data_IF_064196558673
#
_entry.id   IF_064196558673
#
_cell.length_a   1.000
_cell.length_b   1.000
_cell.length_c   1.000
_cell.angle_alpha   90.00
_cell.angle_beta   90.00
_cell.angle_gamma   90.00
#
_symmetry.space_group_name_H-M   'P 1'
#
loop_
_entity.id
_entity.type
_entity.pdbx_description
1 polymer ?
#
# COMPACT_ATOMS: atom_id res chain seq x y z
N UNK A 1 -15.81 -4.20 -4.40
CA UNK A 1 -16.53 -5.35 -3.43
C UNK A 1 -16.46 -6.72 -3.75
N UNK A 2 -16.56 -7.17 -5.00
CA UNK A 2 -16.12 -8.40 -4.96
C UNK A 2 -15.16 -9.45 -4.24
N UNK A 3 -14.03 -8.16 -4.40
CA UNK A 3 -12.47 -9.08 -4.07
C UNK A 3 -12.33 -9.07 -2.77
N UNK A 4 -13.03 -7.83 -1.70
CA UNK A 4 -12.58 -8.00 -0.82
C UNK A 4 -13.33 -9.00 0.15
N UNK A 5 -14.23 -9.72 -0.46
CA UNK A 5 -14.99 -10.77 0.48
C UNK A 5 -14.72 -11.95 0.12
N UNK A 6 -14.07 -11.97 -0.91
CA UNK A 6 -12.92 -12.80 -1.30
C UNK A 6 -11.88 -13.41 -0.63
N UNK A 7 -11.08 -12.52 -0.28
CA UNK A 7 -9.90 -12.38 0.53
C UNK A 7 -10.15 -12.57 1.89
N UNK A 8 -11.57 -11.87 2.77
CA UNK A 8 -12.05 -12.20 4.35
C UNK A 8 -11.92 -10.83 4.40
N UNK A 9 -11.39 -9.94 3.65
CA UNK A 9 -11.72 -8.72 4.02
C UNK A 9 -12.76 -7.54 4.16
N UNK A 10 -13.47 -7.88 5.01
CA UNK A 10 -14.78 -7.20 4.86
C UNK A 10 -14.68 -5.89 5.50
N UNK A 11 -13.78 -5.61 6.65
CA UNK A 11 -13.77 -4.71 7.40
C UNK A 11 -13.03 -3.45 6.80
N UNK A 12 -12.68 -3.72 5.60
CA UNK A 12 -11.61 -2.85 4.88
C UNK A 12 -12.56 -1.44 4.17
N UNK A 13 -12.45 -0.29 4.73
CA UNK A 13 -13.57 0.81 4.32
C UNK A 13 -13.06 1.26 2.87
N UNK A 14 -13.91 1.62 1.53
CA UNK A 14 -13.67 1.68 0.17
C UNK A 14 -13.51 3.09 0.32
N UNK A 15 -12.36 4.09 0.00
CA UNK A 15 -13.19 5.42 -0.60
C UNK A 15 -12.41 5.99 -2.11
N UNK A 16 -13.14 6.75 -2.43
CA UNK A 16 -12.45 7.55 -3.39
C UNK A 16 -11.70 8.74 -2.89
N UNK A 17 -10.13 8.51 -4.21
CA UNK A 17 -9.58 9.49 -3.67
C UNK A 17 -9.46 10.26 -5.18
N UNK A 18 -9.31 11.78 -4.90
CA UNK A 18 -8.90 12.60 -6.55
C UNK A 18 -7.88 11.97 -7.08
N UNK A 19 -7.30 12.20 -8.04
CA UNK A 19 -6.17 12.11 -8.97
C UNK A 19 -6.23 10.46 -9.90
N UNK A 20 -4.66 10.36 -10.20
CA UNK A 20 -4.74 9.01 -11.22
C UNK A 20 -3.68 8.45 -10.79
N UNK A 21 -3.73 7.14 -10.10
CA UNK A 21 -2.79 6.18 -9.93
C UNK A 21 -2.37 6.58 -8.36
N UNK A 22 -3.17 7.14 -7.48
CA UNK A 22 -2.64 7.59 -5.84
C UNK A 22 -3.59 6.40 -5.68
N UNK A 23 -4.11 5.72 -5.97
CA UNK A 23 -4.37 4.17 -5.29
C UNK A 23 -3.45 3.90 -3.59
N UNK A 24 -3.92 3.46 -2.76
CA UNK A 24 -3.32 3.50 -1.64
C UNK A 24 -4.20 2.84 -0.44
N UNK A 25 -3.93 1.71 0.47
CA UNK A 25 -3.84 1.48 1.72
C UNK A 25 -3.61 2.32 2.96
N UNK A 26 -4.20 2.33 3.62
CA UNK A 26 -4.07 3.25 5.06
C UNK A 26 -4.29 1.99 6.09
N UNK A 27 -2.98 1.18 6.73
CA UNK A 27 -3.51 0.72 7.70
C UNK A 27 -3.69 1.25 9.06
N UNK A 28 -4.09 2.57 9.30
CA UNK A 28 -4.05 3.50 10.50
C UNK A 28 -5.63 3.18 10.95
N UNK A 29 -6.42 3.54 9.61
CA UNK A 29 -7.83 3.01 9.52
C UNK A 29 -8.55 2.25 8.85
N UNK A 30 -7.92 1.41 8.16
CA UNK A 30 -8.14 0.09 7.41
C UNK A 30 -9.20 0.86 5.93
N UNK A 31 -8.77 1.66 5.92
CA UNK A 31 -9.31 2.50 5.17
C UNK A 31 -8.68 1.99 3.07
N UNK A 32 -9.20 1.54 2.02
CA UNK A 32 -8.56 1.26 0.91
C UNK A 32 -8.88 2.36 0.17
N UNK A 33 -8.50 3.98 -0.62
CA UNK A 33 -8.42 4.87 -1.41
C UNK A 33 -8.18 4.05 -2.70
N UNK A 34 -9.36 4.21 -3.46
CA UNK A 34 -9.11 3.98 -5.35
C UNK A 34 -9.20 5.36 -6.03
N UNK A 35 -8.39 5.41 -6.70
CA UNK A 35 -8.32 6.61 -7.68
C UNK A 35 -9.65 6.52 -8.23
N UNK A 36 -10.48 7.86 -9.39
CA UNK A 36 -11.52 7.62 -10.00
C UNK A 36 -11.46 6.91 -11.31
N UNK A 37 -10.23 7.10 -11.91
CA UNK A 37 -9.91 6.09 -12.88
C UNK A 37 -10.04 4.60 -12.89
N UNK A 38 -9.61 3.98 -11.09
CA UNK A 38 -9.47 2.37 -11.10
C UNK A 38 -11.03 2.06 -10.06
N UNK A 39 -11.68 3.14 -9.63
CA UNK A 39 -12.65 2.73 -9.25
C UNK A 39 -13.95 3.15 -10.00
N UNK A 40 -13.97 3.78 -10.81
CA UNK A 40 -14.92 3.87 -12.05
C UNK A 40 -14.78 3.03 -13.75
N UNK A 41 -13.41 2.63 -13.89
CA UNK A 41 -13.38 1.96 -15.17
C UNK A 41 -13.31 -0.30 -14.35
N UNK A 42 -13.86 -0.92 -14.78
CA UNK A 42 -13.04 -1.92 -14.87
C UNK A 42 -12.52 -2.54 -15.88
N UNK A 43 -11.35 -2.25 -15.91
CA UNK A 43 -9.93 -2.82 -16.43
C UNK A 43 -9.42 -3.79 -15.42
N UNK A 44 -8.88 -4.49 -16.74
CA UNK A 44 -7.19 -5.43 -16.03
C UNK A 44 -6.51 -4.78 -14.55
N UNK A 45 -6.30 -3.25 -15.08
CA UNK A 45 -5.25 -2.58 -14.91
C UNK A 45 -5.92 -2.26 -12.98
N UNK A 46 -7.25 -1.67 -13.15
CA UNK A 46 -7.83 -1.32 -11.80
C UNK A 46 -7.97 -2.58 -11.11
N UNK A 47 -7.92 -4.16 -11.74
CA UNK A 47 -8.18 -5.27 -10.94
C UNK A 47 -6.54 -5.13 -10.32
N UNK A 48 -5.68 -5.34 -11.27
CA UNK A 48 -4.43 -5.38 -10.67
C UNK A 48 -4.19 -4.84 -9.79
N UNK A 49 -4.45 -3.22 -9.69
CA UNK A 49 -4.13 -2.27 -8.70
C UNK A 49 -4.79 -2.27 -7.06
N UNK A 50 -6.39 -2.87 -7.68
CA UNK A 50 -7.43 -3.44 -5.98
C UNK A 50 -6.67 -4.49 -5.38
N UNK A 51 -5.92 -5.55 -6.07
CA UNK A 51 -5.38 -6.35 -5.73
C UNK A 51 -4.21 -6.34 -5.04
N UNK A 52 -3.07 -5.59 -5.57
CA UNK A 52 -2.07 -5.08 -5.02
C UNK A 52 -2.38 -4.43 -3.35
N UNK A 53 -3.19 -3.39 -3.77
CA UNK A 53 -3.69 -2.69 -2.49
C UNK A 53 -4.21 -3.86 -1.21
N UNK A 54 -4.97 -4.41 -1.73
CA UNK A 54 -5.47 -6.03 -0.83
C UNK A 54 -4.05 -6.31 -0.23
N UNK A 55 -3.59 -6.77 -1.09
CA UNK A 55 -1.96 -7.55 -0.66
C UNK A 55 -1.59 -6.74 0.86
N UNK A 56 -1.17 -5.61 0.93
CA UNK A 56 -0.96 -4.89 1.71
C UNK A 56 -1.61 -4.70 2.88
N UNK A 57 -2.97 -5.27 2.55
CA UNK A 57 -3.77 -4.97 3.53
C UNK A 57 -4.04 -6.16 4.22
N UNK A 58 -3.84 -7.24 3.84
CA UNK A 58 -3.78 -8.52 4.38
C UNK A 58 -2.53 -8.78 5.42
N UNK A 59 -1.45 -8.13 4.50
CA UNK A 59 -0.06 -8.77 4.97
C UNK A 59 -0.01 -7.70 6.61
N UNK A 60 -1.09 -6.47 6.69
CA UNK A 60 -1.05 -5.62 7.92
C UNK A 60 -2.00 -6.26 9.07
N UNK A 61 -3.32 -7.53 8.45
CA UNK A 61 -3.62 -7.97 9.27
C UNK A 61 -3.43 -9.01 9.32
N UNK A 62 -2.29 -9.84 9.05
CA UNK A 62 -1.33 -10.99 9.59
C UNK A 62 -0.44 -10.42 10.03
N UNK A 63 -0.69 -9.22 10.94
CA UNK A 63 0.79 -8.86 11.07
C UNK A 63 2.38 -9.16 10.45
N UNK A 64 2.43 -9.11 9.53
CA UNK A 64 3.36 -10.13 8.45
C UNK A 64 4.95 -9.02 8.98
N UNK A 65 5.54 -9.85 10.11
CA UNK A 65 6.46 -9.71 10.23
C UNK A 65 7.36 -8.58 9.12
N UNK A 66 8.21 -9.65 8.34
CA UNK A 66 8.76 -8.65 7.27
C UNK A 66 8.57 -7.75 6.63
N UNK A 67 7.06 -7.04 6.80
CA UNK A 67 6.86 -5.68 6.84
C UNK A 67 7.22 -4.76 7.49
N UNK A 68 6.66 -5.42 8.85
CA UNK A 68 6.81 -4.62 9.93
C UNK A 68 8.41 -4.23 10.43
N UNK A 69 9.63 -5.13 10.02
CA UNK A 69 10.42 -4.86 9.55
C UNK A 69 11.10 -3.75 8.59
N UNK A 70 10.74 -3.73 7.61
CA UNK A 70 11.08 -3.56 6.43
C UNK A 70 10.77 -1.82 7.01
N UNK A 71 9.35 -1.74 7.38
CA UNK A 71 8.99 -0.28 8.05
C UNK A 71 9.97 0.33 8.34
N UNK A 72 10.10 -0.27 9.98
CA UNK A 72 11.27 -0.06 10.65
C UNK A 72 12.56 0.57 10.51
N UNK A 73 13.27 -0.04 9.29
CA UNK A 73 14.30 0.36 8.71
C UNK A 73 14.43 0.98 8.13
N UNK A 74 13.61 1.54 7.42
CA UNK A 74 13.56 2.81 6.73
C UNK A 74 13.94 4.00 6.59
N UNK A 75 14.00 4.56 8.06
CA UNK A 75 14.57 5.55 8.58
C UNK A 75 16.09 5.55 8.86
N UNK A 76 16.88 4.49 9.29
CA UNK A 76 18.16 3.97 9.34
C UNK A 76 19.01 4.14 8.32
N UNK A 77 17.97 3.31 6.90
CA UNK A 77 18.88 3.40 5.35
C UNK A 77 17.96 4.52 4.95
N UNK A 78 17.73 5.64 5.19
CA UNK A 78 17.97 6.86 5.18
C UNK A 78 18.79 7.52 5.27
N UNK A 79 18.96 7.40 6.69
CA UNK A 79 20.33 8.15 7.09
C UNK A 79 21.78 7.43 6.74
N UNK A 80 21.33 6.23 5.89
CA UNK A 80 22.91 5.67 5.41
C UNK A 80 22.83 6.02 3.93
N UNK A 81 21.85 5.79 3.40
CA UNK A 81 21.89 6.56 1.84
C UNK A 81 22.47 8.42 1.68
N UNK A 82 21.88 8.92 2.62
CA UNK A 82 22.87 10.69 2.65
C UNK A 82 24.04 10.52 3.39
N UNK A 83 24.45 9.60 3.63
CA UNK A 83 25.85 9.79 4.58
C UNK A 83 26.81 9.11 3.53
N UNK A 84 26.11 7.85 2.41
CA UNK A 84 26.77 7.30 1.77
C UNK A 84 27.68 8.04 0.82
N UNK A 85 26.75 8.92 0.32
CA UNK A 85 27.85 10.03 -0.66
C UNK A 85 28.89 11.17 -0.10
N UNK A 86 28.71 11.01 1.38
CA UNK A 86 30.27 11.76 2.32
C UNK A 86 30.74 10.52 2.34
N UNK A 87 31.17 9.18 2.73
CA UNK A 87 31.52 8.15 2.65
C UNK A 87 32.08 8.17 1.18
N UNK A 88 31.76 7.85 0.01
CA UNK A 88 32.27 7.78 -1.36
C UNK A 88 33.06 9.20 -1.61
N UNK A 89 32.72 10.34 -0.90
CA UNK A 89 33.67 11.24 -1.35
C UNK A 89 34.78 11.46 -0.34
N UNK A 90 34.81 10.67 0.20
CA UNK A 90 36.14 10.92 1.20
C UNK A 90 37.22 9.94 0.87
#
# INVERSE_FOLDING_TARGET
QQLTTRVGLSDIRITRTQGNLTDHYDPRDNTLALSQGVADQPTVAALAITAHELGHAMQDRENYGPMKLRSAIVPVVNIGSNLGWILLML
#
